data_IF_157841800065
#
_entry.id   IF_157841800065
#
_cell.length_a   1.000
_cell.length_b   1.000
_cell.length_c   1.000
_cell.angle_alpha   90.00
_cell.angle_beta   90.00
_cell.angle_gamma   90.00
#
_symmetry.space_group_name_H-M   'P 1'
#
loop_
_entity.id
_entity.type
_entity.pdbx_description
1 polymer ?
#
# COMPACT_ATOMS: atom_id res chain seq x y z
N UNK A 1 -24.27 -40.64 19.49
CA UNK A 1 -23.57 -40.28 18.81
C UNK A 1 -24.21 -38.62 18.40
N UNK A 2 -25.25 -39.12 17.45
CA UNK A 2 -25.37 -37.28 17.05
C UNK A 2 -26.27 -36.60 17.50
N UNK A 3 -26.41 -36.44 18.60
CA UNK A 3 -26.60 -35.00 19.70
C UNK A 3 -25.42 -34.09 19.56
N UNK A 4 -24.15 -34.85 19.82
CA UNK A 4 -22.65 -34.80 19.76
C UNK A 4 -22.09 -33.26 19.03
N UNK A 5 -22.69 -33.92 17.17
CA UNK A 5 -22.35 -33.50 15.87
C UNK A 5 -23.28 -32.38 15.68
N UNK A 6 -24.76 -31.99 16.47
CA UNK A 6 -25.33 -30.58 16.44
C UNK A 6 -24.21 -29.47 17.06
N UNK A 7 -24.48 -30.32 18.42
CA UNK A 7 -23.69 -29.17 19.16
C UNK A 7 -22.21 -28.91 18.53
N UNK A 8 -21.22 -30.14 17.41
CA UNK A 8 -20.00 -29.38 17.76
C UNK A 8 -20.46 -28.62 16.05
N UNK A 9 -21.55 -29.00 14.95
CA UNK A 9 -21.58 -27.80 14.11
C UNK A 9 -21.93 -26.66 14.66
N UNK A 10 -22.61 -26.61 15.31
CA UNK A 10 -23.70 -25.03 15.76
C UNK A 10 -22.23 -24.33 16.06
N UNK A 11 -21.31 -24.69 17.42
CA UNK A 11 -19.96 -23.91 18.09
C UNK A 11 -18.89 -23.68 16.70
N UNK A 12 -18.72 -24.95 15.33
CA UNK A 12 -17.99 -24.53 14.08
C UNK A 12 -18.78 -22.96 13.79
N UNK A 13 -20.05 -23.23 13.02
CA UNK A 13 -20.56 -22.10 12.97
C UNK A 13 -20.46 -20.99 13.31
N UNK A 14 -20.66 -20.99 14.43
CA UNK A 14 -20.15 -19.47 15.61
C UNK A 14 -19.23 -19.26 15.61
N UNK A 15 -17.85 -19.75 15.34
CA UNK A 15 -16.36 -19.53 15.35
C UNK A 15 -16.39 -18.94 14.16
N UNK A 16 -17.03 -19.42 12.93
CA UNK A 16 -16.52 -19.14 11.73
C UNK A 16 -17.36 -17.88 11.58
N UNK A 17 -18.33 -17.28 11.83
CA UNK A 17 -18.72 -16.36 12.08
C UNK A 17 -18.38 -14.71 13.01
N UNK A 18 -18.34 -15.35 14.10
CA UNK A 18 -17.12 -14.59 14.52
C UNK A 18 -15.83 -14.24 14.24
N UNK A 19 -14.89 -15.16 13.26
CA UNK A 19 -13.52 -14.64 12.92
C UNK A 19 -14.09 -14.26 11.33
N UNK A 20 -14.94 -14.60 11.14
CA UNK A 20 -15.74 -13.44 9.71
C UNK A 20 -15.83 -12.36 10.18
N UNK A 21 -16.78 -11.98 10.95
CA UNK A 21 -16.70 -10.62 11.68
C UNK A 21 -15.69 -10.22 12.06
N UNK A 22 -14.34 -10.55 12.86
CA UNK A 22 -13.71 -10.19 13.27
C UNK A 22 -12.73 -9.38 12.18
N UNK A 23 -12.96 -10.14 11.22
CA UNK A 23 -11.60 -9.75 9.92
C UNK A 23 -12.43 -8.45 9.32
N UNK A 24 -13.80 -8.56 9.01
CA UNK A 24 -14.07 -7.70 8.44
C UNK A 24 -14.20 -6.06 8.84
N UNK A 25 -14.06 -6.10 10.25
CA UNK A 25 -14.46 -4.88 10.89
C UNK A 25 -12.82 -4.54 11.08
N UNK A 26 -11.84 -5.59 11.39
CA UNK A 26 -10.42 -5.24 11.42
C UNK A 26 -9.56 -5.62 10.18
N UNK A 27 -9.62 -5.75 9.16
CA UNK A 27 -9.41 -5.57 7.79
C UNK A 27 -8.81 -4.05 7.43
N UNK A 28 -8.09 -3.70 7.51
CA UNK A 28 -6.91 -2.98 6.63
C UNK A 28 -6.57 -3.33 5.17
N UNK A 29 -7.07 -2.37 4.25
CA UNK A 29 -6.14 -2.44 3.16
C UNK A 29 -4.95 -2.00 3.41
N UNK A 30 -3.79 -2.93 3.26
CA UNK A 30 -2.43 -2.47 2.79
C UNK A 30 -1.96 -2.88 1.69
N UNK A 31 -1.09 -1.85 1.57
CA UNK A 31 0.00 -1.82 0.30
C UNK A 31 1.16 -1.38 0.47
N UNK A 32 2.22 -1.96 -0.04
CA UNK A 32 3.82 -1.01 0.14
C UNK A 32 4.33 -1.93 -1.42
N UNK A 33 4.73 -0.62 -1.69
CA UNK A 33 5.53 -0.84 -3.03
C UNK A 33 7.15 -0.15 -3.29
N UNK A 34 8.12 -0.32 -3.50
CA UNK A 34 9.12 0.35 -3.69
C UNK A 34 9.86 -0.03 -4.83
N UNK A 35 10.09 1.19 -6.05
CA UNK A 35 10.89 0.47 -7.07
C UNK A 35 11.59 1.75 -7.52
N UNK A 36 12.87 1.34 -8.07
CA UNK A 36 13.99 2.20 -8.49
C UNK A 36 12.81 2.83 -10.16
N UNK A 37 14.04 4.32 -9.95
CA UNK A 37 13.30 4.97 -11.10
C UNK A 37 15.06 5.87 -12.05
N UNK A 38 14.67 5.82 -13.11
CA UNK A 38 15.78 6.50 -13.74
C UNK A 38 14.92 7.18 -14.96
N UNK A 39 14.55 8.22 -15.13
CA UNK A 39 14.04 9.46 -16.17
C UNK A 39 15.46 10.60 -16.34
N UNK A 40 15.22 9.94 -18.01
CA UNK A 40 15.67 11.21 -18.88
C UNK A 40 15.53 11.29 -19.83
N UNK A 41 15.18 13.39 -19.65
CA UNK A 41 13.98 14.01 -20.10
C UNK A 41 15.36 15.40 -20.82
N UNK A 42 14.64 15.39 -22.12
CA UNK A 42 15.67 16.72 -22.86
C UNK A 42 14.72 18.11 -23.16
N UNK A 43 15.00 18.92 -22.58
CA UNK A 43 14.45 19.93 -22.09
C UNK A 43 15.05 21.01 -22.97
N UNK A 44 14.63 21.74 -23.87
CA UNK A 44 15.57 23.07 -24.34
C UNK A 44 16.42 22.86 -24.95
N UNK A 45 17.21 21.65 -25.30
CA UNK A 45 18.57 21.06 -25.19
C UNK A 45 18.94 20.82 -23.99
N UNK A 46 18.41 20.72 -23.11
CA UNK A 46 19.38 20.78 -21.77
C UNK A 46 18.81 19.05 -21.19
N UNK A 47 19.92 18.12 -20.97
CA UNK A 47 19.02 17.15 -20.34
C UNK A 47 19.42 16.96 -18.92
N UNK A 48 17.92 16.58 -18.72
CA UNK A 48 17.32 16.82 -17.36
C UNK A 48 17.22 14.71 -16.98
N UNK A 49 18.41 14.90 -15.91
CA UNK A 49 17.89 13.06 -15.56
C UNK A 49 17.96 12.94 -14.25
N UNK A 50 16.95 12.36 -13.72
CA UNK A 50 16.29 12.00 -12.49
C UNK A 50 16.39 10.39 -12.38
N UNK A 51 17.10 10.16 -10.89
CA UNK A 51 17.18 8.72 -10.55
C UNK A 51 17.16 8.58 -9.06
N UNK A 52 16.78 7.71 -9.19
CA UNK A 52 16.52 7.28 -7.39
C UNK A 52 15.51 6.26 -6.85
N UNK A 53 14.48 6.15 -6.09
CA UNK A 53 13.59 5.30 -5.21
C UNK A 53 12.03 6.34 -5.06
N UNK A 54 11.45 5.59 -5.71
CA UNK A 54 10.19 5.80 -5.58
C UNK A 54 9.47 4.59 -4.72
N UNK A 55 9.06 5.06 -3.32
CA UNK A 55 8.16 4.66 -2.90
C UNK A 55 6.61 4.66 -2.35
N UNK A 56 5.49 3.73 -2.79
CA UNK A 56 4.25 4.16 -2.27
C UNK A 56 3.88 3.16 -0.77
N UNK A 57 3.41 3.59 0.29
CA UNK A 57 2.94 2.71 1.17
C UNK A 57 1.23 3.47 1.58
N UNK A 58 0.41 2.03 1.76
CA UNK A 58 -0.76 2.61 1.70
C UNK A 58 -1.57 1.58 2.99
N UNK A 59 -1.81 2.50 4.12
CA UNK A 59 -2.36 1.55 5.51
C UNK A 59 -2.96 2.67 6.15
N UNK A 60 -4.11 2.24 6.50
CA UNK A 60 -5.14 2.92 7.72
C UNK A 60 -5.31 3.99 6.86
N UNK A 61 -5.99 3.66 5.58
CA UNK A 61 -6.79 5.08 4.49
C UNK A 61 -5.30 6.51 4.10
N UNK A 62 -4.40 6.58 4.56
CA UNK A 62 -2.96 7.00 4.76
C UNK A 62 -2.59 6.37 3.12
N UNK A 63 -2.22 7.15 2.06
CA UNK A 63 -1.41 7.18 1.01
C UNK A 63 -0.32 7.72 1.11
N UNK A 64 1.04 7.27 1.53
CA UNK A 64 2.11 7.74 1.43
C UNK A 64 3.04 7.62 0.21
N UNK A 65 3.74 8.62 -0.89
CA UNK A 65 4.58 8.36 -2.05
C UNK A 65 5.78 9.18 -1.29
N UNK A 66 6.72 8.57 -1.36
CA UNK A 66 8.49 8.84 -1.32
C UNK A 66 8.97 8.78 -2.38
N UNK A 67 9.37 10.41 -2.75
CA UNK A 67 10.46 10.48 -3.89
C UNK A 67 11.80 10.81 -3.67
N UNK A 68 12.85 9.75 -3.30
CA UNK A 68 14.21 10.25 -3.30
C UNK A 68 15.28 9.94 -4.29
N UNK A 69 15.80 10.78 -4.66
CA UNK A 69 16.31 10.75 -5.93
C UNK A 69 17.64 12.00 -5.55
N UNK A 70 18.14 11.42 -7.45
CA UNK A 70 18.97 12.86 -7.68
C UNK A 70 18.56 13.16 -8.90
N UNK A 71 18.36 14.51 -9.24
CA UNK A 71 18.79 15.08 -10.10
C UNK A 71 19.48 15.64 -10.91
N UNK A 72 19.64 15.67 -11.95
CA UNK A 72 21.02 16.49 -12.85
C UNK A 72 20.35 17.00 -14.03
N UNK A 73 21.09 18.54 -14.19
CA UNK A 73 20.52 19.48 -15.14
C UNK A 73 21.67 19.93 -15.40
N UNK A 74 22.07 20.28 -16.89
CA UNK A 74 22.89 20.89 -17.23
C UNK A 74 24.71 20.46 -16.64
N UNK A 75 24.37 19.41 -16.27
CA UNK A 75 25.51 19.10 -15.30
C UNK A 75 25.93 19.35 -13.66
N UNK A 76 24.62 20.03 -13.12
CA UNK A 76 24.42 20.35 -11.84
C UNK A 76 24.10 19.25 -11.16
N UNK A 77 24.17 18.84 -9.94
CA UNK A 77 23.23 17.45 -9.30
C UNK A 77 22.42 18.19 -8.47
N UNK A 78 21.23 17.92 -7.98
CA UNK A 78 20.24 18.26 -6.95
C UNK A 78 19.63 17.24 -6.12
N UNK A 79 19.72 16.96 -4.81
CA UNK A 79 19.23 15.94 -4.50
C UNK A 79 17.53 16.78 -3.75
N UNK A 80 16.71 15.20 -4.32
CA UNK A 80 15.35 15.35 -3.88
C UNK A 80 14.76 14.68 -3.26
N UNK A 81 14.30 15.04 -1.87
CA UNK A 81 13.35 13.98 -1.56
C UNK A 81 12.01 14.86 -0.76
N UNK A 82 11.26 14.02 -1.15
CA UNK A 82 9.76 14.51 -1.34
C UNK A 82 8.30 13.77 -0.92
N UNK A 83 7.79 13.99 0.20
CA UNK A 83 6.88 12.96 0.53
C UNK A 83 5.45 13.95 0.35
N UNK A 84 4.43 12.84 -0.18
CA UNK A 84 3.07 13.23 -0.84
C UNK A 84 2.26 12.35 0.61
N UNK A 85 1.47 12.96 0.89
CA UNK A 85 0.81 12.49 2.11
C UNK A 85 -1.21 12.71 1.73
N UNK A 86 -1.61 11.60 1.43
CA UNK A 86 -3.00 11.84 1.10
C UNK A 86 -3.97 10.79 1.66
N UNK A 87 -5.17 11.48 2.68
CA UNK A 87 -6.24 10.67 3.21
C UNK A 87 -7.25 10.02 2.33
N UNK A 88 -7.39 8.96 1.96
CA UNK A 88 -8.53 8.42 1.55
C UNK A 88 -9.72 8.32 2.70
N UNK A 89 -11.12 8.40 1.33
CA UNK A 89 -12.17 7.96 2.52
C UNK A 89 -12.43 6.63 2.56
N UNK A 90 -12.67 6.50 3.94
CA UNK A 90 -13.03 4.96 4.34
C UNK A 90 -14.22 4.39 3.40
N UNK A 91 -14.18 3.30 2.09
CA UNK A 91 -15.46 2.72 1.92
C UNK A 91 -15.08 1.13 2.45
N UNK A 92 -16.17 1.15 3.31
CA UNK A 92 -16.17 -0.02 4.37
C UNK A 92 -16.33 -1.38 3.04
N UNK A 93 -15.48 -2.36 2.61
CA UNK A 93 -15.78 -3.43 2.17
C UNK A 93 -14.59 -4.09 3.56
N UNK A 94 -15.80 -5.84 3.38
CA UNK A 94 -15.31 -6.77 4.01
C UNK A 94 -13.92 -7.23 3.15
N UNK A 95 -12.22 -6.72 2.93
CA UNK A 95 -11.79 -7.35 2.31
C UNK A 95 -10.69 -7.35 2.97
N UNK A 96 -9.97 -8.35 3.54
CA UNK A 96 -8.12 -7.85 3.80
C UNK A 96 -7.57 -8.43 2.66
N UNK A 97 -6.84 -7.32 2.40
CA UNK A 97 -5.89 -7.54 1.45
C UNK A 97 -4.53 -6.89 1.64
N UNK A 98 -3.61 -7.59 1.31
CA UNK A 98 -1.88 -7.09 1.87
C UNK A 98 -1.48 -7.52 0.56
N UNK A 99 -0.60 -6.56 -0.53
CA UNK A 99 -0.08 -6.15 -1.45
C UNK A 99 1.34 -5.97 -1.17
N UNK A 100 2.36 -6.72 -1.80
CA UNK A 100 3.81 -6.49 -1.19
C UNK A 100 4.22 -5.88 -3.26
N UNK A 101 5.04 -5.04 -3.62
CA UNK A 101 5.91 -5.24 -4.97
C UNK A 101 6.80 -5.29 -5.01
#
# INVERSE_FOLDING_TARGET
MRKYAFIALACTLTLALASILYICFNSHDAFSCKSQYDLTEEINENVLRSQGLLSAEFSNHHLIINLEGLLTSAGDKYIVSRTLSITLKKKRRCRASFLYC
#
